data_IF_046853880740
#
_entry.id   IF_046853880740
#
_cell.length_a   1.000
_cell.length_b   1.000
_cell.length_c   1.000
_cell.angle_alpha   90.00
_cell.angle_beta   90.00
_cell.angle_gamma   90.00
#
_symmetry.space_group_name_H-M   'P 1'
#
loop_
_entity.id
_entity.type
_entity.pdbx_description
1 polymer ?
#
# COMPACT_ATOMS: atom_id res chain seq x y z
N UNK A 1 10.28 -32.25 -19.96
CA UNK A 1 10.03 -31.53 -20.37
C UNK A 1 10.02 -30.46 -19.53
N UNK A 2 9.83 -30.65 -19.30
CA UNK A 2 9.89 -29.64 -18.69
C UNK A 2 9.77 -28.90 -18.15
N UNK A 3 9.94 -28.36 -18.53
CA UNK A 3 9.76 -27.75 -17.93
C UNK A 3 9.43 -26.89 -17.51
N UNK A 4 9.07 -27.21 -17.26
CA UNK A 4 8.64 -26.45 -16.72
C UNK A 4 8.98 -25.75 -16.15
N UNK A 5 8.83 -26.06 -15.68
CA UNK A 5 8.79 -25.93 -14.60
C UNK A 5 9.45 -25.15 -14.18
N UNK A 6 9.49 -24.87 -13.47
CA UNK A 6 9.77 -23.70 -13.33
C UNK A 6 9.94 -22.74 -13.00
N UNK A 7 9.13 -22.13 -13.61
CA UNK A 7 8.81 -20.98 -13.09
C UNK A 7 7.91 -20.93 -12.88
N UNK A 8 7.48 -21.22 -12.42
CA UNK A 8 6.52 -21.57 -11.97
C UNK A 8 6.92 -20.98 -10.41
N UNK A 9 7.99 -21.59 -9.87
CA UNK A 9 8.26 -21.13 -8.90
C UNK A 9 8.02 -19.92 -8.34
N UNK A 10 8.72 -18.67 -9.11
CA UNK A 10 8.61 -17.54 -9.08
C UNK A 10 7.74 -17.11 -8.72
N UNK A 11 6.80 -17.20 -9.49
CA UNK A 11 5.26 -16.88 -9.05
C UNK A 11 4.92 -17.15 -7.77
N UNK A 12 5.38 -18.03 -7.04
CA UNK A 12 5.54 -19.02 -6.02
C UNK A 12 5.31 -18.32 -4.63
N UNK A 13 6.43 -17.55 -5.18
CA UNK A 13 6.95 -16.60 -3.91
C UNK A 13 6.17 -15.18 -3.84
N UNK A 14 5.26 -14.79 -5.10
CA UNK A 14 4.85 -13.99 -4.82
C UNK A 14 3.55 -14.01 -4.24
N UNK A 15 3.13 -15.26 -4.48
CA UNK A 15 1.88 -15.81 -3.54
C UNK A 15 2.04 -15.92 -2.08
N UNK A 16 3.20 -15.91 -1.76
CA UNK A 16 3.21 -16.12 -0.33
C UNK A 16 2.60 -14.92 0.40
N UNK A 17 2.14 -14.09 0.01
CA UNK A 17 1.66 -13.70 0.88
C UNK A 17 0.01 -12.74 -0.51
N UNK A 18 -1.10 -13.28 0.34
CA UNK A 18 -2.57 -13.11 -0.79
C UNK A 18 -3.54 -12.26 0.33
N UNK A 19 -3.82 -10.89 -0.29
CA UNK A 19 -4.43 -9.86 0.40
C UNK A 19 -5.72 -10.41 0.75
N UNK A 20 -6.65 -10.61 1.88
CA UNK A 20 -7.92 -10.68 1.95
C UNK A 20 -8.86 -10.00 1.56
N UNK A 21 -9.28 -9.63 0.30
CA UNK A 21 -9.97 -8.75 -0.28
C UNK A 21 -11.37 -8.59 0.21
N UNK A 22 -11.62 -9.32 1.08
CA UNK A 22 -13.09 -9.21 2.20
C UNK A 22 -12.88 -7.95 3.16
N UNK A 23 -11.68 -8.19 3.62
CA UNK A 23 -10.90 -7.37 4.50
C UNK A 23 -10.83 -5.69 4.06
N UNK A 24 -10.59 -6.04 2.95
CA UNK A 24 -9.93 -4.71 2.13
C UNK A 24 -11.16 -4.01 1.48
N UNK A 25 -12.09 -4.44 1.98
CA UNK A 25 -13.29 -3.41 1.41
C UNK A 25 -13.35 -1.76 1.81
N UNK A 26 -12.95 -0.60 0.89
CA UNK A 26 -13.03 0.62 1.53
C UNK A 26 -11.55 1.07 1.77
N UNK A 27 -10.82 0.01 1.40
CA UNK A 27 -9.17 0.76 1.56
C UNK A 27 -9.12 1.73 0.71
N UNK A 28 -8.22 2.40 1.48
CA UNK A 28 -8.44 4.26 0.79
C UNK A 28 -6.83 4.80 0.92
N UNK A 29 -6.37 4.41 1.96
CA UNK A 29 -4.73 4.60 1.90
C UNK A 29 -4.08 3.92 2.65
N UNK A 30 -2.39 4.04 2.91
CA UNK A 30 -2.26 3.59 3.89
C UNK A 30 -1.14 4.20 4.51
N UNK A 31 -0.27 3.39 5.41
CA UNK A 31 1.18 4.06 5.94
C UNK A 31 2.24 2.83 6.25
N UNK A 32 3.55 3.33 6.11
CA UNK A 32 4.26 2.50 5.95
C UNK A 32 4.87 2.59 8.02
N UNK A 33 4.75 1.60 8.53
CA UNK A 33 5.19 2.15 10.36
C UNK A 33 6.81 1.50 10.28
N UNK A 34 8.06 1.94 10.84
CA UNK A 34 8.82 1.53 11.06
C UNK A 34 10.03 2.26 11.61
N UNK A 35 11.02 1.75 12.09
CA UNK A 35 11.92 2.92 12.82
C UNK A 35 12.73 3.02 12.00
N UNK A 36 13.33 4.39 12.30
CA UNK A 36 14.25 4.98 11.42
C UNK A 36 15.66 3.75 12.32
N UNK A 37 17.04 4.63 11.79
CA UNK A 37 18.46 4.87 12.09
C UNK A 37 18.54 2.77 11.81
N UNK A 38 19.25 2.41 12.32
CA UNK A 38 19.58 1.22 12.10
C UNK A 38 18.95 0.34 11.70
N UNK A 39 18.20 0.15 12.69
CA UNK A 39 17.50 -1.12 12.38
C UNK A 39 17.07 -1.26 10.56
N UNK A 40 16.38 -0.03 10.77
CA UNK A 40 15.95 0.42 8.76
C UNK A 40 17.42 0.18 7.80
N UNK A 41 18.75 1.04 8.54
CA UNK A 41 19.35 0.89 7.58
C UNK A 41 19.73 -0.47 6.87
N UNK A 42 19.88 -1.27 8.21
CA UNK A 42 20.12 -2.79 7.52
C UNK A 42 19.24 -3.73 6.60
N UNK A 43 17.77 -3.46 6.71
CA UNK A 43 16.94 -3.57 5.70
C UNK A 43 17.04 -2.46 4.38
N UNK A 44 18.00 -2.91 3.76
CA UNK A 44 18.20 -1.70 2.68
C UNK A 44 17.09 -2.01 1.69
N UNK A 45 16.18 -3.18 1.14
CA UNK A 45 15.28 -3.19 0.25
C UNK A 45 14.15 -2.27 0.84
N UNK A 46 13.97 -2.57 1.86
CA UNK A 46 12.62 -1.75 2.82
C UNK A 46 13.76 -0.18 2.55
N UNK A 47 14.29 0.51 2.82
CA UNK A 47 14.67 1.49 3.11
C UNK A 47 14.72 2.17 1.73
N UNK A 48 14.85 1.93 0.99
CA UNK A 48 14.88 2.30 -0.41
C UNK A 48 13.16 2.17 -0.91
N UNK A 49 12.59 1.39 -0.53
CA UNK A 49 10.79 1.50 -0.90
C UNK A 49 10.81 3.13 -0.02
N UNK A 50 11.00 3.08 1.20
CA UNK A 50 10.80 3.92 2.00
C UNK A 50 11.60 5.44 1.28
N UNK A 51 12.47 5.31 1.60
CA UNK A 51 13.35 7.10 1.11
C UNK A 51 12.38 7.36 -0.08
N UNK A 52 12.77 6.31 -1.39
CA UNK A 52 12.30 6.95 -2.14
C UNK A 52 11.10 6.09 -3.38
N UNK A 53 10.17 5.55 -2.74
CA UNK A 53 9.08 5.04 -3.63
C UNK A 53 8.02 5.97 -2.88
N UNK A 54 7.70 5.75 -1.60
CA UNK A 54 6.67 6.17 -1.12
C UNK A 54 6.49 7.53 -1.64
N UNK A 55 7.06 8.58 -1.73
CA UNK A 55 6.69 9.72 -2.18
C UNK A 55 5.82 9.38 -3.62
N UNK A 56 5.83 8.79 -4.59
CA UNK A 56 5.18 8.37 -5.23
C UNK A 56 3.82 7.92 -5.55
N UNK A 57 3.31 7.79 -4.54
CA UNK A 57 1.90 6.79 -3.83
C UNK A 57 0.98 8.20 -2.75
N UNK A 58 0.35 9.18 -3.60
CA UNK A 58 -0.44 9.76 -2.94
C UNK A 58 -0.87 9.65 -1.87
N UNK A 59 -1.40 8.51 -1.65
CA UNK A 59 -2.15 8.39 -0.13
C UNK A 59 -1.09 7.05 0.78
N UNK A 60 0.07 7.37 0.81
CA UNK A 60 0.93 6.32 1.29
C UNK A 60 2.00 7.06 2.40
N UNK A 61 2.31 7.70 3.63
CA UNK A 61 2.88 8.15 4.45
C UNK A 61 3.48 6.96 4.96
N UNK A 62 5.05 7.54 5.46
CA UNK A 62 5.75 6.80 6.49
C UNK A 62 5.65 7.56 7.86
N UNK A 63 5.48 6.71 8.60
CA UNK A 63 5.52 6.96 10.27
C UNK A 63 6.41 6.08 10.81
N UNK A 64 7.38 6.85 11.71
CA UNK A 64 8.60 6.48 12.23
C UNK A 64 8.20 6.23 13.50
N UNK A 65 8.08 4.83 14.26
CA UNK A 65 7.81 5.07 15.73
C UNK A 65 9.26 4.32 15.88
N UNK A 66 9.49 4.18 17.27
CA UNK A 66 10.84 3.98 17.60
C UNK A 66 10.53 2.35 18.01
N UNK A 67 11.52 1.61 17.66
CA UNK A 67 11.25 -0.16 17.52
C UNK A 67 10.45 -0.62 16.71
N UNK A 68 10.18 -0.28 16.05
CA UNK A 68 8.86 -1.01 14.87
C UNK A 68 9.65 -1.06 14.01
N UNK A 69 9.17 -3.11 13.74
CA UNK A 69 9.25 -3.32 12.35
C UNK A 69 8.85 -2.91 11.17
N UNK A 70 9.34 -2.62 10.22
CA UNK A 70 8.41 -2.48 8.81
C UNK A 70 7.17 -3.01 8.74
N UNK A 71 6.54 -2.47 8.38
CA UNK A 71 4.47 -3.09 8.14
C UNK A 71 4.06 -1.75 7.87
N UNK A 72 3.63 -2.03 6.32
CA UNK A 72 2.61 -1.85 5.68
C UNK A 72 1.06 -1.67 6.15
N UNK A 73 0.38 -0.49 6.66
CA UNK A 73 -0.68 -0.70 7.55
C UNK A 73 -1.80 -0.10 6.52
N UNK A 74 -2.59 -1.38 6.13
CA UNK A 74 -3.73 -0.68 4.98
C UNK A 74 -4.93 -0.26 6.02
N UNK A 75 -5.19 1.55 5.37
CA UNK A 75 -6.44 2.08 6.10
C UNK A 75 -7.55 2.25 5.27
N UNK A 76 -8.14 2.54 5.88
CA UNK A 76 -9.55 2.80 5.16
C UNK A 76 -10.23 4.24 5.21
N UNK A 77 -11.22 4.75 4.74
CA UNK A 77 -11.71 6.07 4.79
C UNK A 77 -11.71 6.95 6.28
N UNK A 78 -11.64 6.29 7.51
CA UNK A 78 -11.80 6.92 8.32
C UNK A 78 -10.48 6.39 9.76
N UNK A 79 -9.52 5.83 8.61
CA UNK A 79 -8.13 5.40 8.96
C UNK A 79 -8.41 4.41 10.01
N UNK A 80 -9.38 3.85 9.73
CA UNK A 80 -9.42 2.32 10.62
C UNK A 80 -8.74 1.39 9.93
N UNK A 81 -7.80 0.68 10.74
CA UNK A 81 -6.72 -0.34 10.43
C UNK A 81 -7.79 -1.56 9.51
N UNK A 82 -7.09 -1.74 8.33
CA UNK A 82 -7.53 -3.37 8.64
C UNK A 82 -6.91 -4.22 7.80
N UNK A 83 -5.24 -4.35 7.92
CA UNK A 83 -4.39 -4.99 7.14
C UNK A 83 -3.17 -4.55 7.74
N UNK A 84 -2.14 -5.45 8.46
CA UNK A 84 -0.89 -5.11 8.56
C UNK A 84 -0.03 -6.14 7.51
N UNK A 85 0.81 -5.61 7.04
CA UNK A 85 1.52 -6.71 6.16
C UNK A 85 2.86 -6.34 6.34
N UNK A 86 3.90 -7.01 6.65
CA UNK A 86 5.30 -7.10 7.44
C UNK A 86 5.99 -7.09 5.81
N UNK A 87 6.87 -5.92 6.25
CA UNK A 87 7.69 -5.66 5.00
C UNK A 87 9.11 -6.50 5.34
N UNK A 88 9.41 -6.86 6.39
CA UNK A 88 10.96 -6.84 6.49
C UNK A 88 11.66 -8.12 5.66
N UNK A 89 10.79 -8.80 5.16
CA UNK A 89 11.71 -9.69 4.26
C UNK A 89 11.50 -9.99 3.33
N UNK A 90 10.60 -8.60 2.31
CA UNK A 90 10.33 -8.18 1.21
C UNK A 90 11.44 -7.29 0.54
N UNK A 91 11.38 -7.79 -0.83
CA UNK A 91 12.30 -6.95 -1.47
C UNK A 91 11.79 -5.44 -2.16
N UNK A 92 12.33 -4.65 -2.69
CA UNK A 92 11.92 -3.03 -2.78
C UNK A 92 11.03 -3.27 -3.86
N UNK A 93 11.24 -4.05 -5.00
CA UNK A 93 10.30 -4.03 -6.24
C UNK A 93 9.04 -5.45 -5.44
N UNK A 94 9.08 -6.24 -4.85
CA UNK A 94 7.88 -7.09 -4.66
C UNK A 94 6.93 -5.78 -3.59
N UNK A 95 7.40 -5.00 -2.87
CA UNK A 95 6.53 -3.89 -2.03
C UNK A 95 5.71 -3.19 -2.95
N UNK A 96 6.43 -2.50 -4.54
CA UNK A 96 5.89 -1.99 -5.16
C UNK A 96 5.06 -2.69 -5.47
N UNK A 97 5.37 -3.82 -6.19
CA UNK A 97 4.18 -4.68 -7.11
C UNK A 97 2.77 -5.17 -5.58
N UNK A 98 3.03 -5.30 -4.43
CA UNK A 98 1.79 -5.47 -4.13
C UNK A 98 0.91 -4.39 -3.69
N UNK A 99 1.82 -2.85 -4.33
CA UNK A 99 0.91 -1.75 -3.97
C UNK A 99 0.01 -1.85 -4.88
N UNK A 100 0.75 -2.15 -6.38
CA UNK A 100 -0.43 -2.12 -7.43
C UNK A 100 -1.09 -2.92 -7.45
N UNK A 101 -0.71 -4.45 -7.03
CA UNK A 101 -2.18 -5.35 -6.55
C UNK A 101 -3.14 -4.90 -6.13
N UNK A 102 -2.99 -4.11 -5.30
CA UNK A 102 -3.66 -3.40 -4.45
C UNK A 102 -4.39 -2.42 -4.15
N UNK A 103 -4.02 -1.38 -6.12
CA UNK A 103 -4.97 -0.47 -6.25
C UNK A 103 -3.99 1.01 -6.00
N UNK A 104 -3.00 0.96 -5.86
CA UNK A 104 -2.53 2.41 -5.57
C UNK A 104 -2.02 2.89 -6.79
N UNK A 105 -2.29 4.16 -6.62
CA UNK A 105 -1.70 4.51 -7.52
C UNK A 105 0.13 5.60 -7.73
N UNK A 106 0.29 4.83 -8.70
CA UNK A 106 1.84 5.44 -8.37
C UNK A 106 2.27 6.52 -9.25
N UNK A 107 2.52 7.64 -9.10
CA UNK A 107 2.78 8.73 -9.96
C UNK A 107 4.11 8.60 -10.78
N UNK A 108 4.22 9.10 -11.72
CA UNK A 108 5.55 9.41 -12.77
C UNK A 108 6.60 10.05 -12.03
N UNK A 109 6.10 11.26 -11.19
CA UNK A 109 6.81 12.39 -10.75
C UNK A 109 6.27 12.58 -9.43
N UNK A 110 6.74 12.39 -8.16
CA UNK A 110 6.46 13.03 -7.06
C UNK A 110 5.12 14.18 -7.33
N UNK A 111 5.62 15.17 -8.24
CA UNK A 111 4.75 15.83 -7.86
C UNK A 111 3.63 16.14 -9.28
N UNK A 112 3.38 15.03 -9.60
CA UNK A 112 2.57 15.04 -10.68
C UNK A 112 1.39 14.43 -10.12
N UNK A 113 0.03 15.42 -10.75
CA UNK A 113 -0.92 15.20 -10.25
C UNK A 113 -1.41 14.39 -10.29
N UNK A 114 -2.87 13.83 -9.56
CA UNK A 114 -3.31 12.17 -9.45
C UNK A 114 -4.78 12.41 -10.20
N UNK A 115 -4.46 11.88 -11.47
CA UNK A 115 -5.94 11.35 -11.79
C UNK A 115 -7.17 11.32 -10.84
N UNK A 116 -8.29 12.44 -11.56
CA UNK A 116 -9.26 12.26 -10.18
C UNK A 116 -10.33 10.77 -10.02
N UNK A 117 -10.14 9.83 -11.14
CA UNK A 117 -10.29 8.14 -10.45
C UNK A 117 -9.32 7.77 -9.82
N UNK A 118 -8.24 8.34 -9.69
CA UNK A 118 -7.35 7.55 -8.41
C UNK A 118 -7.52 8.56 -7.02
N UNK A 119 -8.62 9.32 -6.95
CA UNK A 119 -8.24 10.20 -5.69
C UNK A 119 -8.42 9.23 -4.28
N UNK A 120 -9.63 8.98 -4.89
CA UNK A 120 -10.14 7.88 -3.62
C UNK A 120 -9.82 7.22 -3.70
N UNK A 121 -9.18 6.42 -2.39
CA UNK A 121 -9.13 4.92 -2.61
C UNK A 121 -8.45 4.03 -3.57
N UNK A 122 -7.61 3.66 -3.13
CA UNK A 122 -6.41 3.55 -3.50
C UNK A 122 -6.12 3.84 -4.83
N UNK A 123 -6.43 2.98 -6.01
CA UNK A 123 -6.29 3.48 -7.02
C UNK A 123 -7.44 3.36 -8.01
N UNK A 124 -8.15 2.39 -8.03
CA UNK A 124 -9.03 2.70 -8.93
C UNK A 124 -10.10 1.44 -8.27
N UNK A 125 -11.43 1.56 -8.72
CA UNK A 125 -12.38 0.63 -7.96
C UNK A 125 -11.76 -1.30 -8.92
N UNK A 126 -12.02 -2.29 -8.23
CA UNK A 126 -11.95 -3.61 -8.76
C UNK A 126 -13.21 -3.27 -9.79
N UNK A 127 -13.04 -4.39 -10.67
CA UNK A 127 -14.32 -4.28 -11.41
C UNK A 127 -15.31 -5.51 -10.78
N UNK A 128 -16.79 -4.49 -11.22
CA UNK A 128 -17.47 -4.85 -10.34
C UNK A 128 -18.13 -4.23 -9.12
N UNK A 129 -16.86 -3.39 -8.34
CA UNK A 129 -17.01 -3.35 -7.03
C UNK A 129 -17.48 -1.70 -7.26
N UNK A 130 -18.64 -1.32 -6.63
CA UNK A 130 -18.62 -0.09 -5.93
C UNK A 130 -18.22 0.92 -6.11
N UNK A 131 -17.90 1.39 -6.41
CA UNK A 131 -17.06 2.63 -6.22
C UNK A 131 -17.10 3.02 -4.37
N UNK A 132 -15.80 2.96 -3.45
CA UNK A 132 -16.66 3.22 -1.86
C UNK A 132 -17.21 4.49 -1.93
N UNK A 133 -18.04 4.73 -0.73
CA UNK A 133 -18.89 5.74 -0.45
C UNK A 133 -17.96 6.77 -0.41
N UNK A 134 -17.82 7.80 -0.89
CA UNK A 134 -17.35 8.87 -0.43
C UNK A 134 -17.33 9.19 0.83
N UNK A 135 -16.67 8.91 1.51
CA UNK A 135 -16.60 9.64 2.57
C UNK A 135 -17.26 11.32 2.95
N UNK A 136 -18.08 11.19 2.24
CA UNK A 136 -18.79 11.76 1.88
C UNK A 136 -19.07 12.53 2.49
N UNK A 137 -18.35 11.51 2.44
CA UNK A 137 -18.52 12.13 3.07
C UNK A 137 -18.31 12.64 3.39
N UNK A 138 -18.60 12.28 3.12
CA UNK A 138 -18.30 12.86 4.03
C UNK A 138 -18.38 13.65 4.60
N UNK A 139 -17.96 13.26 4.29
CA UNK A 139 -17.84 13.61 5.06
C UNK A 139 -17.58 14.25 5.70
N UNK A 140 -18.04 14.30 5.61
CA UNK A 140 -18.17 14.75 5.32
C UNK A 140 -18.13 15.41 6.29
N UNK A 141 -18.05 15.08 5.84
CA UNK A 141 -18.20 16.00 6.91
C UNK A 141 -18.38 16.59 7.30
N UNK A 142 -18.12 16.23 7.02
CA UNK A 142 -18.28 16.70 7.92
C UNK A 142 -17.99 17.70 8.16
N UNK A 143 -18.08 17.65 8.41
CA UNK A 143 -18.29 17.71 8.55
C UNK A 143 -18.45 18.47 9.70
N UNK A 144 -18.24 18.30 9.32
CA UNK A 144 -18.20 18.64 9.57
C UNK A 144 -18.06 19.25 10.52
N UNK A 145 -18.15 18.78 10.16
CA UNK A 145 -18.01 19.79 11.15
C UNK A 145 -18.21 20.18 11.56
N UNK A 146 -18.57 20.05 11.34
CA UNK A 146 -17.92 20.79 11.82
C UNK A 146 -18.55 21.58 12.62
#
# INVERSE_FOLDING_TARGET
MRRLLPLLFIPGLLAAFKPDTSRLRGLARGKVETCGGXQLNRLKEVKLFVVQDVPYYHNLVTKYLPGADPELVLLGYHYEELERIPLSDMTREEINQLLKELGFYRKSSPDEPVPPEYQSAPAKPRKGEAPAPAPHGDAGPSRLEL
#
